data_IF_911916543078
#
_entry.id   IF_911916543078
#
_cell.length_a   1.000
_cell.length_b   1.000
_cell.length_c   1.000
_cell.angle_alpha   90.00
_cell.angle_beta   90.00
_cell.angle_gamma   90.00
#
_symmetry.space_group_name_H-M   'P 1'
#
loop_
_entity.id
_entity.type
_entity.pdbx_description
1 polymer ?
#
# COMPACT_ATOMS: atom_id res chain seq x y z
N UNK A 1 11.49 0.07 10.81
CA UNK A 1 12.56 0.77 10.07
C UNK A 1 13.73 0.09 9.02
N UNK A 2 13.25 0.28 7.62
CA UNK A 2 15.25 -0.12 7.19
C UNK A 2 15.20 1.24 6.14
N UNK A 3 16.05 1.43 6.17
CA UNK A 3 17.44 2.37 5.23
C UNK A 3 17.90 1.64 4.09
N UNK A 4 17.35 1.94 2.88
CA UNK A 4 17.94 1.89 1.61
C UNK A 4 18.54 2.84 1.04
N UNK A 5 20.09 2.71 0.90
CA UNK A 5 21.43 3.17 0.80
C UNK A 5 21.99 3.25 -0.84
N UNK A 6 21.05 2.29 -1.67
CA UNK A 6 21.34 1.92 -2.97
C UNK A 6 19.99 1.79 -3.67
N UNK A 7 19.60 2.52 -4.73
CA UNK A 7 18.36 2.61 -5.35
C UNK A 7 18.09 2.10 -7.05
N UNK A 8 17.96 1.72 -7.43
CA UNK A 8 17.63 1.84 -9.03
C UNK A 8 15.62 1.68 -9.15
N UNK A 9 15.73 3.12 -9.95
CA UNK A 9 14.39 3.75 -10.46
C UNK A 9 14.52 3.38 -11.46
N UNK A 10 12.80 2.49 -12.08
CA UNK A 10 12.97 2.48 -13.38
C UNK A 10 11.81 3.67 -13.62
N UNK A 11 11.87 4.88 -14.48
CA UNK A 11 11.12 5.50 -14.82
C UNK A 11 10.51 5.47 -15.99
N UNK A 12 9.60 4.94 -16.00
CA UNK A 12 8.19 4.44 -17.04
C UNK A 12 7.65 5.40 -17.99
N UNK A 13 7.42 6.54 -17.47
CA UNK A 13 7.02 7.60 -17.99
C UNK A 13 8.16 8.85 -18.70
N UNK A 14 9.44 8.69 -18.63
CA UNK A 14 10.38 9.34 -19.09
C UNK A 14 11.48 8.15 -19.86
N UNK A 15 11.01 7.09 -19.73
CA UNK A 15 11.79 5.70 -20.05
C UNK A 15 13.12 5.60 -20.28
N UNK A 16 13.84 6.21 -18.41
CA UNK A 16 14.60 6.48 -17.91
C UNK A 16 15.25 5.35 -16.65
N UNK A 17 16.17 4.61 -16.38
CA UNK A 17 16.77 4.57 -15.56
C UNK A 17 17.64 5.48 -14.27
N UNK A 18 17.35 5.18 -13.26
CA UNK A 18 17.73 5.94 -12.64
C UNK A 18 18.63 4.87 -11.57
N UNK A 19 20.15 5.57 -11.06
CA UNK A 19 20.83 4.92 -10.47
C UNK A 19 20.70 5.59 -8.81
N UNK A 20 20.63 5.46 -7.90
CA UNK A 20 20.96 6.25 -6.74
C UNK A 20 22.11 5.93 -5.60
N UNK A 21 22.99 6.35 -4.90
CA UNK A 21 23.22 6.51 -3.75
C UNK A 21 23.27 7.14 -2.65
N UNK A 22 23.23 6.99 -1.69
CA UNK A 22 23.38 7.66 -0.96
C UNK A 22 24.52 7.35 0.38
N UNK A 23 25.23 8.39 0.37
CA UNK A 23 26.26 8.58 1.26
C UNK A 23 26.50 9.34 2.65
N UNK A 24 26.82 9.02 3.07
CA UNK A 24 26.98 9.89 4.58
C UNK A 24 27.93 11.57 3.88
N UNK A 25 27.76 12.52 4.88
CA UNK A 25 27.97 13.44 4.64
C UNK A 25 29.40 13.36 5.75
N UNK A 26 30.04 12.43 6.46
CA UNK A 26 30.65 13.06 7.25
C UNK A 26 32.06 11.91 6.24
N UNK A 27 33.04 12.82 6.22
CA UNK A 27 34.09 12.53 5.49
C UNK A 27 33.56 12.55 3.95
N UNK A 28 33.13 13.64 3.88
CA UNK A 28 32.67 13.46 2.03
C UNK A 28 33.29 12.84 0.95
N UNK A 29 34.86 13.73 0.70
CA UNK A 29 34.99 13.27 -0.44
C UNK A 29 35.43 11.58 -0.43
N UNK A 30 35.89 10.47 0.65
CA UNK A 30 35.86 9.54 0.79
C UNK A 30 34.68 8.40 0.65
N UNK A 31 33.46 9.24 1.29
CA UNK A 31 31.89 9.03 0.66
C UNK A 31 31.78 8.77 -0.22
N UNK A 32 31.62 9.96 -1.23
CA UNK A 32 31.55 10.67 -2.26
C UNK A 32 32.46 9.09 -3.54
N UNK A 33 33.47 9.55 -3.31
CA UNK A 33 34.41 7.87 -4.49
C UNK A 33 34.04 7.17 -4.04
N UNK A 34 33.50 6.33 -2.72
CA UNK A 34 32.58 5.03 -2.50
C UNK A 34 31.60 5.31 -3.25
N UNK A 35 30.25 6.40 -3.14
CA UNK A 35 29.34 6.03 -3.94
C UNK A 35 29.34 6.46 -5.36
N UNK A 36 30.66 6.93 -5.84
CA UNK A 36 30.47 6.72 -7.67
C UNK A 36 30.95 5.46 -7.93
N UNK A 37 31.71 4.69 -7.13
CA UNK A 37 32.10 3.26 -7.46
C UNK A 37 31.00 2.46 -7.21
N UNK A 38 29.93 2.69 -6.27
CA UNK A 38 28.37 1.90 -6.26
C UNK A 38 27.85 2.09 -7.26
N UNK A 39 27.86 3.45 -8.19
CA UNK A 39 27.00 3.60 -8.65
C UNK A 39 27.75 2.83 -10.12
N UNK A 40 28.89 2.74 -10.43
CA UNK A 40 29.60 1.77 -11.82
C UNK A 40 29.38 0.39 -11.20
N UNK A 41 29.41 -0.20 -9.88
CA UNK A 41 28.73 -1.70 -9.87
C UNK A 41 27.56 -2.13 -9.65
N UNK A 42 26.21 -1.22 -9.85
CA UNK A 42 24.98 -0.89 -9.63
C UNK A 42 24.60 -1.31 -11.44
N UNK A 43 25.62 0.24 -12.34
CA UNK A 43 25.36 0.21 -13.95
C UNK A 43 25.71 -1.46 -14.28
N UNK A 44 27.28 -1.93 -13.35
CA UNK A 44 27.41 -3.11 -14.37
C UNK A 44 26.64 -4.33 -14.24
N UNK A 45 26.23 -4.57 -12.42
CA UNK A 45 25.06 -5.56 -12.41
C UNK A 45 23.53 -5.46 -12.92
N UNK A 46 23.20 -4.39 -14.12
CA UNK A 46 22.26 -4.27 -15.06
C UNK A 46 22.55 -4.59 -16.18
N UNK A 47 23.94 -4.27 -16.37
CA UNK A 47 24.28 -4.59 -17.84
C UNK A 47 24.77 -6.24 -17.95
N UNK A 48 25.66 -6.92 -17.06
CA UNK A 48 26.47 -8.00 -17.22
C UNK A 48 26.04 -9.09 -16.18
N UNK A 49 24.90 -8.58 -15.17
CA UNK A 49 24.40 -9.57 -14.46
C UNK A 49 23.63 -10.20 -14.77
N UNK A 50 23.85 -11.86 -14.29
CA UNK A 50 23.04 -12.94 -14.67
C UNK A 50 21.62 -13.23 -13.98
N UNK A 51 20.83 -13.26 -14.34
CA UNK A 51 19.44 -13.87 -14.09
C UNK A 51 19.63 -14.80 -12.79
N UNK A 52 18.60 -14.69 -11.73
CA UNK A 52 18.57 -15.72 -11.12
C UNK A 52 17.46 -16.81 -11.35
N UNK A 53 17.84 -17.96 -11.36
CA UNK A 53 16.00 -18.72 -11.44
C UNK A 53 15.17 -18.63 -10.34
N UNK A 54 14.10 -18.11 -10.80
CA UNK A 54 13.28 -17.97 -9.64
C UNK A 54 12.66 -19.44 -9.62
N UNK A 55 12.19 -19.85 -8.31
CA UNK A 55 11.28 -21.26 -8.00
C UNK A 55 10.13 -20.97 -7.66
N UNK A 56 8.99 -21.59 -8.53
CA UNK A 56 7.58 -20.81 -8.85
C UNK A 56 7.31 -21.51 -7.15
N UNK A 57 6.32 -20.45 -6.68
CA UNK A 57 4.90 -20.92 -5.40
C UNK A 57 4.65 -22.42 -5.23
N UNK A 58 4.59 -23.18 -4.63
CA UNK A 58 4.39 -24.62 -4.58
C UNK A 58 3.10 -24.69 -3.04
N UNK A 59 1.93 -24.71 -3.09
CA UNK A 59 1.26 -24.77 -1.62
C UNK A 59 1.56 -26.75 -1.21
N UNK A 60 1.54 -26.52 0.23
CA UNK A 60 1.98 -27.86 0.24
C UNK A 60 1.21 -28.45 1.45
N UNK A 61 0.74 -27.75 2.21
CA UNK A 61 -0.96 -27.87 3.18
C UNK A 61 -2.54 -27.17 2.43
N UNK A 62 -3.50 -27.34 3.03
CA UNK A 62 -4.22 -26.53 3.05
C UNK A 62 -4.48 -25.75 3.66
N UNK A 63 -5.35 -24.78 3.47
CA UNK A 63 -5.36 -23.36 4.20
C UNK A 63 -5.68 -23.44 5.45
N UNK A 64 -5.61 -23.04 6.59
CA UNK A 64 -5.76 -23.19 7.90
C UNK A 64 -6.53 -21.74 8.03
N UNK A 65 -7.09 -21.59 8.71
CA UNK A 65 -7.79 -20.45 9.18
C UNK A 65 -7.43 -20.42 11.23
N UNK A 66 -7.33 -19.25 11.58
CA UNK A 66 -6.56 -18.95 12.89
C UNK A 66 -8.49 -18.84 13.56
N UNK A 67 -9.50 -18.00 12.59
CA UNK A 67 -10.77 -18.49 14.11
C UNK A 67 -11.27 -19.41 12.96
N UNK A 68 -12.40 -19.89 13.60
CA UNK A 68 -13.21 -20.55 12.43
C UNK A 68 -14.36 -19.59 12.37
N UNK A 69 -15.96 -20.00 11.91
CA UNK A 69 -16.50 -19.06 11.23
C UNK A 69 -17.48 -18.61 12.64
N UNK A 70 -17.68 -19.22 13.76
CA UNK A 70 -18.50 -19.27 14.90
C UNK A 70 -17.68 -18.32 16.06
N UNK A 71 -16.28 -18.64 16.26
CA UNK A 71 -15.42 -17.48 16.55
C UNK A 71 -15.94 -16.28 16.38
N UNK A 72 -15.37 -16.27 14.80
CA UNK A 72 -15.17 -14.98 14.15
C UNK A 72 -16.30 -14.15 14.55
N UNK A 73 -17.50 -14.50 14.11
CA UNK A 73 -19.30 -14.49 14.59
C UNK A 73 -19.23 -13.77 15.66
N UNK A 74 -18.74 -14.73 16.74
CA UNK A 74 -18.99 -14.18 18.17
C UNK A 74 -17.95 -12.60 18.62
N UNK A 75 -16.40 -12.70 17.90
CA UNK A 75 -15.81 -11.49 18.01
C UNK A 75 -16.75 -10.49 17.03
N UNK A 76 -17.13 -10.36 16.30
CA UNK A 76 -17.77 -9.48 15.62
C UNK A 76 -19.16 -8.83 16.42
N UNK A 77 -20.13 -9.59 16.95
CA UNK A 77 -20.99 -9.51 18.16
C UNK A 77 -20.06 -8.83 19.38
N UNK A 78 -18.98 -9.24 19.54
CA UNK A 78 -18.27 -7.96 20.76
C UNK A 78 -18.06 -6.82 20.47
N UNK A 79 -17.66 -6.67 19.09
CA UNK A 79 -16.95 -5.22 18.77
C UNK A 79 -18.63 -4.35 18.31
N UNK A 80 -19.13 -5.32 18.10
CA UNK A 80 -20.70 -4.21 17.80
C UNK A 80 -21.36 -4.09 19.29
N UNK A 81 -21.15 -4.67 20.07
CA UNK A 81 -21.52 -4.22 21.79
C UNK A 81 -20.34 -2.83 21.83
N UNK A 82 -18.91 -2.79 21.86
CA UNK A 82 -18.58 -1.54 22.07
C UNK A 82 -18.60 -0.33 21.51
N UNK A 83 -19.11 -1.08 20.14
CA UNK A 83 -19.84 0.56 19.21
C UNK A 83 -20.57 0.95 19.84
N UNK A 84 -21.81 0.10 20.20
CA UNK A 84 -23.44 0.45 20.89
C UNK A 84 -22.92 1.34 21.93
N UNK A 85 -22.07 0.55 23.14
CA UNK A 85 -22.03 1.45 23.98
C UNK A 85 -20.91 2.36 24.12
N UNK A 86 -20.34 2.86 22.82
CA UNK A 86 -19.83 4.42 22.74
C UNK A 86 -18.04 3.86 22.83
N UNK A 87 -17.71 2.79 23.21
CA UNK A 87 -16.26 2.94 23.70
C UNK A 87 -15.34 3.17 22.66
N UNK A 88 -16.10 2.44 21.17
CA UNK A 88 -15.23 2.73 19.90
C UNK A 88 -16.47 2.95 18.63
N UNK A 89 -15.46 3.85 17.89
CA UNK A 89 -16.58 4.03 16.58
C UNK A 89 -15.93 2.78 15.04
N UNK A 90 -14.80 2.32 15.83
CA UNK A 90 -14.85 1.83 14.20
C UNK A 90 -13.95 0.40 15.06
N UNK A 91 -13.93 -1.11 14.61
CA UNK A 91 -12.50 -2.11 14.63
C UNK A 91 -12.84 -2.47 13.50
N UNK A 92 -11.58 -3.04 13.04
CA UNK A 92 -10.96 -3.94 12.04
C UNK A 92 -11.00 -5.53 12.69
N UNK A 93 -12.01 -6.43 12.70
CA UNK A 93 -11.74 -7.79 13.06
C UNK A 93 -10.63 -8.22 11.51
N UNK A 94 -9.64 -9.51 12.12
CA UNK A 94 -9.08 -9.96 10.84
C UNK A 94 -9.16 -11.28 10.94
N UNK A 95 -8.81 -12.25 10.35
CA UNK A 95 -8.69 -13.53 10.18
C UNK A 95 -7.58 -14.05 9.60
N UNK A 96 -6.30 -14.60 10.14
CA UNK A 96 -5.35 -14.77 10.29
C UNK A 96 -5.67 -16.27 9.08
N UNK A 97 -4.88 -16.52 7.64
CA UNK A 97 -5.17 -17.88 6.82
C UNK A 97 -3.43 -18.23 6.65
N UNK A 98 -3.43 -19.40 6.87
CA UNK A 98 -1.90 -20.23 6.48
C UNK A 98 -1.89 -20.99 5.77
N UNK A 99 -0.68 -21.46 5.06
CA UNK A 99 -0.40 -22.67 4.72
C UNK A 99 0.88 -22.66 4.34
N UNK A 100 1.27 -23.91 4.33
CA UNK A 100 2.78 -24.55 4.17
C UNK A 100 3.13 -24.22 2.77
N UNK A 101 4.13 -23.89 2.68
CA UNK A 101 4.62 -23.41 1.01
C UNK A 101 6.10 -23.93 0.88
N UNK A 102 6.70 -23.79 -0.54
CA UNK A 102 7.52 -24.07 -0.82
C UNK A 102 7.90 -23.24 -2.14
N UNK A 103 9.40 -22.36 -2.44
CA UNK A 103 9.61 -21.59 -3.42
C UNK A 103 9.11 -19.89 -2.94
N UNK A 104 9.27 -19.28 -4.42
CA UNK A 104 9.59 -17.63 -4.23
C UNK A 104 7.84 -17.15 -4.47
N UNK A 105 7.84 -15.83 -3.57
CA UNK A 105 6.01 -15.26 -3.66
C UNK A 105 6.26 -14.27 -5.23
N UNK A 106 7.73 -14.02 -5.28
CA UNK A 106 8.49 -13.58 -6.60
C UNK A 106 6.96 -13.77 -7.71
N UNK A 107 7.03 -14.43 -8.29
CA UNK A 107 5.93 -15.16 -8.95
C UNK A 107 4.39 -15.22 -9.36
N UNK A 108 3.70 -14.87 -7.76
CA UNK A 108 3.02 -14.91 -7.42
C UNK A 108 2.29 -12.99 -7.46
N UNK A 109 3.55 -12.35 -6.79
CA UNK A 109 3.75 -10.89 -6.97
C UNK A 109 3.42 -10.80 -8.12
N UNK A 110 3.67 -11.51 -9.86
CA UNK A 110 3.93 -11.09 -10.77
C UNK A 110 2.66 -10.96 -11.36
N UNK A 111 2.38 -11.87 -10.58
CA UNK A 111 0.52 -12.21 -11.01
C UNK A 111 -0.56 -11.20 -10.39
N UNK A 112 -0.36 -10.80 -9.29
CA UNK A 112 -0.69 -9.67 -8.19
C UNK A 112 -0.71 -8.61 -9.12
N UNK A 113 0.69 -8.14 -9.33
CA UNK A 113 0.47 -6.76 -10.55
C UNK A 113 -0.85 -6.64 -11.56
N UNK A 114 -0.98 -7.89 -11.84
CA UNK A 114 -1.70 -7.73 -13.75
C UNK A 114 -3.29 -7.92 -13.10
N UNK A 115 -3.52 -8.88 -12.15
CA UNK A 115 -5.09 -9.00 -11.94
C UNK A 115 -5.48 -7.82 -11.44
N UNK A 116 -4.69 -7.86 -9.72
CA UNK A 116 -5.19 -6.41 -9.19
C UNK A 116 -4.28 -5.19 -9.13
N UNK A 117 -3.87 -4.18 -9.85
CA UNK A 117 -3.21 -3.05 -9.87
C UNK A 117 -3.37 -2.19 -8.85
N UNK A 118 -2.38 -1.50 -8.09
CA UNK A 118 -3.00 -0.29 -7.03
C UNK A 118 -1.76 0.21 -7.51
N UNK A 119 -2.04 1.66 -6.51
CA UNK A 119 -1.10 2.90 -7.00
C UNK A 119 0.28 2.23 -5.71
N UNK A 120 0.19 1.63 -5.13
CA UNK A 120 1.53 1.15 -4.60
C UNK A 120 1.09 -0.35 -4.30
N UNK A 121 1.95 -0.93 -4.71
CA UNK A 121 3.05 -2.31 -5.04
C UNK A 121 4.01 -2.51 -4.72
N UNK A 122 4.28 -3.66 -3.83
CA UNK A 122 5.46 -3.87 -3.41
C UNK A 122 5.73 -5.54 -3.41
N UNK A 123 7.19 -5.42 -3.75
CA UNK A 123 7.58 -7.20 -2.88
C UNK A 123 9.06 -6.52 -2.27
N UNK A 124 9.15 -7.27 -1.40
CA UNK A 124 10.26 -7.41 -0.22
C UNK A 124 10.55 -8.58 -0.18
N UNK A 125 12.00 -9.06 -0.03
CA UNK A 125 12.31 -10.34 0.50
C UNK A 125 13.97 -9.99 0.94
N UNK A 126 14.22 -10.89 2.47
CA UNK A 126 15.61 -11.28 2.71
C UNK A 126 15.74 -12.60 3.39
N UNK A 127 16.54 -12.75 3.96
CA UNK A 127 17.05 -14.09 4.12
C UNK A 127 15.80 -15.08 4.97
N UNK A 128 14.83 -14.42 5.39
CA UNK A 128 14.02 -15.13 6.62
C UNK A 128 12.35 -14.22 6.38
N UNK A 129 12.31 -13.82 5.44
CA UNK A 129 10.75 -13.52 5.06
C UNK A 129 10.98 -12.65 4.22
N UNK A 130 9.75 -13.51 3.00
CA UNK A 130 8.92 -12.41 2.02
C UNK A 130 8.12 -11.99 1.95
N UNK A 131 7.20 -10.64 1.13
CA UNK A 131 6.27 -9.92 1.80
C UNK A 131 6.25 -9.29 0.13
N UNK A 132 4.67 -10.00 -0.01
CA UNK A 132 4.18 -9.44 -1.69
C UNK A 132 2.59 -8.41 -1.04
N UNK A 133 2.82 -7.43 -1.64
CA UNK A 133 1.87 -6.71 -1.65
C UNK A 133 0.86 -5.86 -3.07
N UNK A 134 -0.27 -5.24 -1.99
CA UNK A 134 -0.60 -4.11 -3.21
C UNK A 134 -2.00 -3.25 -2.24
N UNK A 135 -1.74 -1.77 -2.39
CA UNK A 135 -2.25 -1.35 -1.75
C UNK A 135 -2.71 -0.24 -2.08
N UNK A 136 -4.19 -0.03 -2.38
CA UNK A 136 -4.96 1.45 -3.27
C UNK A 136 -5.23 2.67 -2.56
N UNK A 137 -4.25 2.69 -1.29
CA UNK A 137 -4.65 3.74 -0.36
C UNK A 137 -3.12 4.33 0.05
N UNK A 138 -3.49 5.34 0.00
CA UNK A 138 -1.81 6.70 0.82
C UNK A 138 -1.70 6.75 1.88
N UNK A 139 -1.18 6.43 2.87
CA UNK A 139 -1.23 6.43 4.11
C UNK A 139 -0.74 8.11 4.60
N UNK A 140 0.35 8.65 4.09
CA UNK A 140 0.56 9.86 3.73
C UNK A 140 1.56 10.82 2.54
N UNK A 141 1.11 11.60 1.72
CA UNK A 141 2.41 11.99 0.81
C UNK A 141 2.68 13.31 1.82
N UNK A 142 4.05 13.70 1.42
CA UNK A 142 4.83 14.69 1.57
C UNK A 142 5.44 15.20 0.43
N UNK A 143 4.89 16.45 -0.07
CA UNK A 143 5.53 16.99 -1.33
C UNK A 143 5.74 18.33 -1.02
N UNK A 144 6.63 18.76 -1.79
CA UNK A 144 7.01 20.42 -1.81
C UNK A 144 7.27 20.95 -0.17
N UNK A 145 6.74 20.19 0.90
CA UNK A 145 6.49 20.88 2.12
C UNK A 145 5.17 20.65 2.52
N UNK A 146 3.85 20.19 1.98
CA UNK A 146 2.98 20.17 2.18
C UNK A 146 2.55 18.73 1.90
N UNK A 147 1.77 17.99 3.31
CA UNK A 147 1.63 17.25 4.14
C UNK A 147 -0.18 16.84 3.69
N UNK A 148 -0.30 15.77 2.06
CA UNK A 148 -1.77 15.20 2.07
C UNK A 148 -1.96 13.55 2.73
N UNK A 149 -3.13 13.61 2.82
CA UNK A 149 -3.78 12.22 3.24
C UNK A 149 -5.01 12.06 2.35
N UNK A 150 -5.29 10.74 2.06
CA UNK A 150 -6.87 10.53 1.02
C UNK A 150 -7.26 9.48 1.56
N UNK A 151 -7.99 9.82 2.80
CA UNK A 151 -9.31 8.98 3.23
C UNK A 151 -10.31 8.27 2.11
N UNK A 152 -10.13 6.94 2.11
CA UNK A 152 -11.14 6.67 1.10
C UNK A 152 -11.93 5.52 1.78
N UNK A 153 -13.77 5.69 1.60
CA UNK A 153 -14.52 4.85 2.15
C UNK A 153 -15.81 4.79 0.87
N UNK A 154 -16.39 3.62 1.46
CA UNK A 154 -17.27 3.22 0.27
C UNK A 154 -16.57 2.59 -0.94
N UNK A 155 -17.56 1.31 -1.75
CA UNK A 155 -17.45 0.97 -2.69
C UNK A 155 -18.50 0.54 -3.67
N UNK A 156 -18.65 0.54 -4.70
CA UNK A 156 -19.45 0.15 -5.66
C UNK A 156 -19.13 -0.35 -6.89
N UNK A 157 -19.41 -1.64 -7.29
CA UNK A 157 -18.99 -2.07 -9.01
C UNK A 157 -18.98 -1.35 -9.91
N UNK A 158 -18.24 -1.29 -11.07
CA UNK A 158 -18.73 -0.90 -12.32
C UNK A 158 -19.93 -1.36 -13.02
N UNK A 159 -20.44 -0.30 -13.23
CA UNK A 159 -22.02 -0.21 -14.22
C UNK A 159 -21.34 -1.04 -15.13
N UNK A 160 -22.16 -2.15 -16.04
CA UNK A 160 -21.92 -2.35 -17.28
C UNK A 160 -21.48 -1.49 -18.43
N UNK A 161 -22.41 -0.31 -18.69
CA UNK A 161 -22.54 0.97 -19.32
C UNK A 161 -22.41 2.42 -18.35
N UNK A 162 -21.88 3.15 -19.24
CA UNK A 162 -21.82 4.62 -18.75
C UNK A 162 -23.11 5.20 -17.90
N UNK A 163 -24.31 4.68 -18.09
CA UNK A 163 -25.44 5.39 -17.19
C UNK A 163 -25.46 4.30 -16.18
N UNK A 164 -25.19 2.77 -16.07
CA UNK A 164 -25.52 2.57 -15.13
C UNK A 164 -24.31 2.61 -13.86
N UNK A 165 -22.84 2.99 -14.24
CA UNK A 165 -22.03 3.40 -14.05
C UNK A 165 -22.17 4.78 -13.00
N UNK A 166 -22.77 5.97 -14.08
CA UNK A 166 -23.61 7.28 -13.24
C UNK A 166 -24.22 6.68 -12.18
N UNK A 167 -25.26 5.91 -12.38
CA UNK A 167 -26.41 5.79 -11.39
C UNK A 167 -25.43 5.03 -9.47
N UNK A 168 -24.95 4.45 -10.16
CA UNK A 168 -24.25 3.71 -9.02
C UNK A 168 -23.60 4.77 -8.31
N UNK A 169 -22.53 5.84 -8.92
CA UNK A 169 -21.71 6.51 -8.75
C UNK A 169 -22.67 7.39 -7.84
N UNK A 170 -23.73 8.32 -8.20
CA UNK A 170 -25.26 8.43 -7.48
C UNK A 170 -25.57 7.96 -5.86
N UNK A 171 -25.98 6.57 -5.90
CA UNK A 171 -26.04 5.63 -4.59
C UNK A 171 -25.41 5.87 -3.60
N UNK A 172 -23.96 5.62 -4.09
CA UNK A 172 -22.69 5.59 -3.19
C UNK A 172 -22.94 7.28 -2.53
N UNK A 173 -22.53 8.54 -3.60
CA UNK A 173 -22.63 9.77 -3.15
C UNK A 173 -23.78 9.95 -2.28
N UNK A 174 -25.03 9.11 -2.07
CA UNK A 174 -26.07 9.34 -1.69
C UNK A 174 -26.03 8.20 -0.25
N UNK A 175 -25.26 7.39 0.08
CA UNK A 175 -25.51 6.41 1.03
C UNK A 175 -24.72 7.33 2.74
N UNK A 176 -26.00 7.22 3.30
CA UNK A 176 -25.77 7.91 5.01
C UNK A 176 -24.42 7.17 5.68
N UNK A 177 -24.50 5.77 5.54
CA UNK A 177 -23.72 4.84 6.36
C UNK A 177 -21.84 5.15 5.59
N UNK A 178 -21.59 5.21 4.51
CA UNK A 178 -20.81 5.38 3.89
C UNK A 178 -19.71 6.66 3.82
N UNK A 179 -20.88 7.88 3.85
CA UNK A 179 -20.70 9.49 3.82
C UNK A 179 -20.17 9.16 5.52
N UNK A 180 -20.61 8.83 6.45
CA UNK A 180 -20.75 8.54 8.09
C UNK A 180 -18.87 8.52 7.90
N UNK A 181 -18.71 6.77 7.37
CA UNK A 181 -17.47 6.75 7.26
C UNK A 181 -16.36 7.39 7.21
N UNK A 182 -16.76 7.49 5.43
CA UNK A 182 -15.78 9.01 5.41
C UNK A 182 -15.55 10.02 6.05
N UNK A 183 -16.06 10.70 6.64
CA UNK A 183 -16.59 12.12 7.68
C UNK A 183 -15.40 11.43 8.61
N UNK A 184 -15.73 10.22 9.60
CA UNK A 184 -14.59 9.76 10.34
C UNK A 184 -13.45 9.77 10.09
N UNK A 185 -13.02 9.14 8.90
CA UNK A 185 -11.95 8.96 8.34
C UNK A 185 -11.12 10.01 8.35
N UNK A 186 -11.50 11.20 7.40
CA UNK A 186 -11.50 12.46 7.19
C UNK A 186 -10.66 13.24 8.28
N UNK A 187 -11.86 13.40 9.59
CA UNK A 187 -11.04 13.96 10.92
C UNK A 187 -10.02 13.28 11.80
N UNK A 188 -9.77 11.82 11.23
CA UNK A 188 -8.82 11.05 11.63
C UNK A 188 -7.85 11.55 11.13
N UNK A 189 -7.52 11.62 9.45
CA UNK A 189 -6.51 12.70 9.16
C UNK A 189 -6.35 13.97 9.27
N UNK A 190 -7.61 14.71 9.71
CA UNK A 190 -7.22 15.62 10.19
C UNK A 190 -6.64 16.22 11.72
N UNK A 191 -6.59 14.82 12.19
CA UNK A 191 -5.59 15.24 13.83
C UNK A 191 -4.71 14.73 13.76
N UNK A 192 -4.70 13.41 12.99
CA UNK A 192 -2.95 13.26 12.46
C UNK A 192 -1.96 13.72 12.13
N UNK A 193 -2.47 14.74 10.96
CA UNK A 193 -1.99 15.61 10.05
C UNK A 193 -1.29 16.80 11.19
N UNK A 194 -2.65 17.26 11.87
CA UNK A 194 -2.58 18.29 13.24
C UNK A 194 -1.47 18.12 13.58
N UNK A 195 -0.94 17.10 14.25
CA UNK A 195 0.09 17.05 15.20
C UNK A 195 1.35 17.33 15.05
N UNK A 196 1.89 17.09 13.46
CA UNK A 196 2.90 17.51 12.74
C UNK A 196 3.31 18.70 11.60
N UNK A 197 2.25 18.92 11.64
CA UNK A 197 1.72 20.35 10.49
C UNK A 197 2.05 21.70 11.50
N UNK A 198 3.00 22.59 11.15
CA UNK A 198 2.65 24.42 11.64
C UNK A 198 1.43 24.97 11.39
N UNK A 199 1.04 24.77 10.62
CA UNK A 199 -0.30 25.50 10.20
C UNK A 199 -1.73 24.32 9.02
N UNK A 200 -2.69 24.44 9.90
CA UNK A 200 -3.86 23.40 9.52
C UNK A 200 -4.76 24.00 8.60
N UNK A 201 -3.95 23.96 7.09
CA UNK A 201 -4.99 24.20 6.28
C UNK A 201 -5.49 22.81 5.76
N UNK A 202 -7.15 22.77 6.08
CA UNK A 202 -7.71 21.81 5.22
C UNK A 202 -8.52 21.99 4.10
N UNK A 203 -8.14 21.68 3.03
CA UNK A 203 -8.78 21.94 1.96
C UNK A 203 -9.73 20.42 1.81
N UNK A 204 -10.70 20.18 1.94
CA UNK A 204 -11.91 19.04 2.01
C UNK A 204 -12.14 19.36 0.59
N UNK A 205 -11.22 18.91 -0.66
CA UNK A 205 -12.28 18.62 -1.71
C UNK A 205 -12.92 17.31 -2.21
N UNK A 206 -14.32 17.92 -2.04
CA UNK A 206 -15.09 16.85 -2.43
C UNK A 206 -14.48 15.62 -4.20
N UNK A 207 -14.95 14.63 -3.49
CA UNK A 207 -14.28 13.28 -4.16
C UNK A 207 -14.16 13.98 -5.74
N UNK A 208 -12.64 13.75 -5.69
CA UNK A 208 -12.46 13.52 -6.91
C UNK A 208 -12.33 11.82 -6.85
N UNK A 209 -13.43 11.09 -7.78
CA UNK A 209 -13.14 9.99 -8.43
C UNK A 209 -12.43 9.69 -9.70
N UNK A 210 -11.11 9.34 -9.12
CA UNK A 210 -9.35 9.36 -10.13
C UNK A 210 -10.21 7.97 -10.60
N UNK A 211 -10.90 8.04 -11.88
CA UNK A 211 -11.08 7.15 -12.72
C UNK A 211 -10.14 6.84 -13.09
N UNK A 212 -9.22 5.54 -12.70
CA UNK A 212 -8.18 5.47 -13.21
C UNK A 212 -8.49 3.87 -13.55
N UNK A 213 -8.35 3.90 -15.25
CA UNK A 213 -8.23 2.66 -16.29
C UNK A 213 -7.59 1.28 -15.88
#
# INVERSE_FOLDING_TARGET
LMLFDKIICFDNYRQKIILIVNVRTENFDTSYNKGVMELENMKKLLLEGEMEENRPLQLKSDFRYLFDKEQYCEMVKKGKKHIFEGDIFQIVLSNRVEADIEGSLFDTYRVLRTTNPSPYMFYFSSDDVEIAGASPETLVKLENGELHTFPLAGTRKRGADTEEDLRLEKELLQDEKELAEHNMLVDLGRNDIGRISTVSYTHLRAHETTLHL
#
